data_IF_585184229510
#
_entry.id   IF_585184229510
#
_cell.length_a   1.000
_cell.length_b   1.000
_cell.length_c   1.000
_cell.angle_alpha   90.00
_cell.angle_beta   90.00
_cell.angle_gamma   90.00
#
_symmetry.space_group_name_H-M   'P 1'
#
loop_
_entity.id
_entity.type
_entity.pdbx_description
1 polymer ?
#
# COMPACT_ATOMS: atom_id res chain seq x y z
N UNK A 1 27.56 3.42 13.04
CA UNK A 1 26.89 3.95 12.48
C UNK A 1 27.56 4.17 10.98
N UNK A 2 26.46 3.99 9.78
CA UNK A 2 27.23 3.80 8.34
C UNK A 2 27.55 5.31 8.21
N UNK A 3 28.39 5.62 7.38
CA UNK A 3 29.04 6.97 6.88
C UNK A 3 27.50 7.89 6.07
N UNK A 4 26.77 6.69 5.48
CA UNK A 4 25.66 7.33 4.91
C UNK A 4 24.68 8.41 5.49
N UNK A 5 24.47 7.46 6.43
CA UNK A 5 23.03 7.91 8.26
C UNK A 5 23.60 8.78 8.76
N UNK A 6 24.76 9.27 8.87
CA UNK A 6 25.91 10.68 9.10
C UNK A 6 25.79 11.91 8.60
N UNK A 7 25.93 11.64 6.86
CA UNK A 7 25.85 12.24 5.82
C UNK A 7 24.25 13.08 5.72
N UNK A 8 23.21 11.94 5.58
CA UNK A 8 21.63 12.40 5.55
C UNK A 8 21.49 12.97 6.78
N UNK A 9 21.66 12.99 7.93
CA UNK A 9 21.58 13.50 9.46
C UNK A 9 21.85 14.94 9.11
N UNK A 10 23.21 15.29 8.41
CA UNK A 10 23.35 16.65 8.22
C UNK A 10 22.83 17.32 6.90
N UNK A 11 22.43 16.33 6.29
CA UNK A 11 21.89 17.12 5.09
C UNK A 11 20.51 17.28 5.51
N UNK A 12 19.62 16.62 5.99
CA UNK A 12 18.70 16.76 6.71
C UNK A 12 18.24 17.67 7.78
N UNK A 13 19.19 18.57 8.07
CA UNK A 13 19.49 19.83 9.41
C UNK A 13 20.23 20.80 8.02
N UNK A 14 19.80 20.46 6.89
CA UNK A 14 20.48 21.72 6.13
C UNK A 14 19.10 21.67 5.08
N UNK A 15 17.81 21.25 5.65
CA UNK A 15 16.75 21.26 4.92
C UNK A 15 16.98 20.78 3.44
N UNK A 16 18.05 19.82 3.25
CA UNK A 16 18.17 19.09 2.05
C UNK A 16 17.66 17.71 2.17
N UNK A 17 16.55 17.21 1.82
CA UNK A 17 15.94 15.98 1.39
C UNK A 17 16.44 15.10 0.34
N UNK A 18 16.26 13.71 0.44
CA UNK A 18 16.30 13.10 -1.05
C UNK A 18 16.40 11.71 -0.47
N UNK A 19 14.99 11.09 -1.07
CA UNK A 19 14.78 10.20 -1.09
C UNK A 19 14.86 8.98 -2.70
N UNK A 20 15.61 7.51 -2.42
CA UNK A 20 15.08 7.25 -3.59
C UNK A 20 13.53 6.45 -4.19
N UNK A 21 13.43 6.77 -4.97
CA UNK A 21 12.25 5.74 -5.45
C UNK A 21 12.44 4.67 -6.22
N UNK A 22 12.08 3.81 -6.04
CA UNK A 22 11.94 2.86 -7.55
C UNK A 22 9.83 2.59 -8.18
N UNK A 23 9.82 3.02 -8.97
CA UNK A 23 8.54 2.71 -9.81
C UNK A 23 8.54 1.56 -10.22
N UNK A 24 8.00 0.63 -10.30
CA UNK A 24 7.60 -0.32 -11.42
C UNK A 24 6.31 -0.26 -11.92
N UNK A 25 6.74 -0.72 -13.28
CA UNK A 25 5.65 -0.78 -14.14
C UNK A 25 4.97 -2.23 -14.64
N UNK A 26 4.33 -2.74 -14.90
CA UNK A 26 4.01 -3.99 -15.95
C UNK A 26 2.50 -3.87 -16.12
N UNK A 27 2.64 -4.88 -17.29
CA UNK A 27 1.20 -4.27 -18.06
C UNK A 27 0.49 -5.62 -17.36
N UNK A 28 -0.80 -5.74 -17.56
CA UNK A 28 -1.70 -6.72 -16.71
C UNK A 28 -2.15 -7.68 -17.73
N UNK A 29 -1.36 -8.48 -17.40
CA UNK A 29 -2.31 -9.74 -18.30
C UNK A 29 -3.27 -10.65 -17.19
N UNK A 30 -4.50 -10.55 -17.56
CA UNK A 30 -5.75 -11.16 -17.18
C UNK A 30 -5.30 -12.44 -17.10
N UNK A 31 -4.51 -13.21 -18.30
CA UNK A 31 -4.81 -14.97 -17.78
C UNK A 31 -2.97 -15.23 -16.90
N UNK A 32 -2.46 -14.31 -16.35
CA UNK A 32 -1.41 -14.69 -15.59
C UNK A 32 -2.30 -14.48 -14.17
N UNK A 33 -3.16 -13.61 -14.28
CA UNK A 33 -3.76 -13.17 -13.10
C UNK A 33 -4.48 -14.00 -12.27
N UNK A 34 -5.38 -14.60 -13.44
CA UNK A 34 -6.56 -15.87 -12.92
C UNK A 34 -5.60 -17.03 -12.83
N UNK A 35 -4.17 -17.68 -13.43
CA UNK A 35 -3.88 -18.65 -13.10
C UNK A 35 -2.80 -18.71 -11.48
N UNK A 36 -2.35 -17.15 -11.07
CA UNK A 36 -1.73 -17.21 -9.26
C UNK A 36 -3.53 -17.07 -8.75
N UNK A 37 -4.44 -16.51 -9.17
CA UNK A 37 -5.45 -16.61 -8.27
C UNK A 37 -6.21 -18.09 -7.96
N UNK A 38 -6.10 -18.72 -8.78
CA UNK A 38 -6.10 -20.20 -8.86
C UNK A 38 -5.57 -21.00 -7.98
N UNK A 39 -3.84 -20.69 -7.69
CA UNK A 39 -2.80 -21.07 -6.88
C UNK A 39 -2.99 -21.11 -5.20
N UNK A 40 -3.83 -19.39 -5.24
CA UNK A 40 -4.07 -18.89 -3.91
C UNK A 40 -5.03 -19.73 -3.41
N UNK A 41 -6.18 -19.92 -3.86
CA UNK A 41 -7.70 -20.66 -3.45
C UNK A 41 -7.22 -21.63 -2.68
N UNK A 42 -6.57 -22.21 -2.88
CA UNK A 42 -6.09 -23.92 -2.59
C UNK A 42 -5.50 -23.52 -1.12
N UNK A 43 -5.03 -22.53 -0.81
CA UNK A 43 -4.36 -22.23 0.47
C UNK A 43 -5.31 -22.24 2.01
N UNK A 44 -6.19 -21.43 1.79
CA UNK A 44 -6.75 -20.24 2.71
C UNK A 44 -8.45 -19.56 1.92
N UNK A 45 -9.43 -19.93 2.35
CA UNK A 45 -10.49 -19.61 2.24
C UNK A 45 -10.68 -17.80 2.30
N UNK A 46 -10.46 -17.37 1.51
CA UNK A 46 -10.45 -15.90 1.35
C UNK A 46 -11.37 -15.05 0.27
N UNK A 47 -11.90 -13.98 0.08
CA UNK A 47 -12.57 -12.80 -0.38
C UNK A 47 -11.95 -11.38 -0.08
N UNK A 48 -11.26 -11.00 -1.50
CA UNK A 48 -10.90 -9.77 -1.66
C UNK A 48 -12.12 -8.77 -1.47
N UNK A 49 -12.21 -8.06 -0.35
CA UNK A 49 -12.98 -6.65 -0.34
C UNK A 49 -13.15 -5.53 -0.38
N UNK A 50 -13.55 -4.90 -1.05
CA UNK A 50 -13.53 -3.14 -1.22
C UNK A 50 -13.60 -2.55 0.54
N UNK A 51 -12.57 -2.14 1.15
CA UNK A 51 -12.29 -1.71 2.80
C UNK A 51 -13.19 -0.33 2.80
N UNK A 52 -13.34 -0.41 4.24
CA UNK A 52 -14.01 0.91 5.01
C UNK A 52 -12.98 0.93 5.89
N UNK A 53 -12.81 2.61 6.35
CA UNK A 53 -11.77 2.86 7.21
C UNK A 53 -12.04 2.04 8.68
N UNK A 54 -12.57 1.53 9.12
CA UNK A 54 -13.35 0.81 10.33
C UNK A 54 -12.60 -1.11 10.05
N UNK A 55 -12.53 -1.27 8.41
CA UNK A 55 -12.20 -2.74 8.10
C UNK A 55 -10.08 -2.36 9.03
N UNK A 56 -9.59 -0.97 9.13
CA UNK A 56 -8.31 -0.92 8.85
C UNK A 56 -8.02 -0.88 10.51
N UNK A 57 -9.46 -0.48 11.76
CA UNK A 57 -9.10 -0.92 12.80
C UNK A 57 -8.64 -2.31 13.60
N UNK A 58 -9.09 -3.15 12.26
CA UNK A 58 -8.88 -4.48 12.92
C UNK A 58 -7.21 -4.72 12.80
N UNK A 59 -6.46 -3.92 11.48
CA UNK A 59 -5.13 -3.89 11.21
C UNK A 59 -4.06 -3.86 13.21
N UNK A 60 -3.09 -4.37 12.45
CA UNK A 60 -1.83 -4.14 13.37
C UNK A 60 -1.94 -3.14 13.73
N UNK A 61 -1.69 -2.42 15.09
CA UNK A 61 -1.53 -1.66 15.47
C UNK A 61 0.22 -0.78 15.19
N UNK A 62 0.98 -1.68 14.90
CA UNK A 62 2.59 -0.80 14.41
C UNK A 62 2.33 -0.41 13.01
N UNK A 63 1.19 -0.84 12.12
CA UNK A 63 1.19 0.31 10.42
C UNK A 63 0.12 0.77 11.02
N UNK A 64 -1.25 0.77 11.28
CA UNK A 64 -2.17 1.40 11.62
C UNK A 64 -1.99 2.36 12.52
N UNK A 65 -1.11 2.71 12.64
CA UNK A 65 -0.81 3.86 13.86
C UNK A 65 -1.91 5.46 13.84
N UNK A 66 -2.31 6.26 14.32
CA UNK A 66 -2.86 7.12 14.63
C UNK A 66 -2.76 8.26 13.49
N UNK A 67 -1.57 7.97 13.30
CA UNK A 67 -0.51 9.72 12.09
C UNK A 67 -1.04 8.92 10.95
N UNK A 68 -1.12 7.57 10.62
CA UNK A 68 -1.43 6.82 9.22
C UNK A 68 -2.96 6.58 8.87
N UNK A 69 -3.88 6.51 10.04
CA UNK A 69 -5.03 6.53 10.34
C UNK A 69 -5.85 7.80 10.00
N UNK A 70 -5.25 8.85 10.50
CA UNK A 70 -5.83 10.48 10.06
C UNK A 70 -5.34 10.45 8.63
N UNK A 71 -4.42 9.78 8.01
CA UNK A 71 -4.12 9.84 6.58
C UNK A 71 -5.55 9.51 5.51
N UNK A 72 -5.18 7.98 6.10
CA UNK A 72 -6.67 7.10 5.81
C UNK A 72 -7.97 7.50 5.77
N UNK A 73 -8.14 8.68 6.62
CA UNK A 73 -9.67 9.53 6.16
C UNK A 73 -9.72 10.63 5.56
N UNK A 74 -8.43 11.01 5.32
CA UNK A 74 -8.43 12.06 4.11
C UNK A 74 -8.66 10.99 2.91
N UNK A 75 -7.56 9.84 2.28
CA UNK A 75 -7.95 9.28 1.22
C UNK A 75 -9.30 8.50 1.27
N UNK A 76 -10.20 8.25 2.32
CA UNK A 76 -11.30 7.82 2.08
C UNK A 76 -11.95 8.76 1.26
N UNK A 77 -12.11 10.21 1.91
CA UNK A 77 -12.91 11.09 1.08
C UNK A 77 -12.33 11.67 -0.15
N UNK A 78 -11.33 10.96 -1.18
CA UNK A 78 -10.85 11.00 -2.81
C UNK A 78 -11.23 10.11 -3.08
N UNK A 79 -11.90 10.70 -4.14
CA UNK A 79 -12.89 9.86 -5.03
C UNK A 79 -11.86 9.04 -6.07
N UNK A 80 -10.71 9.59 -6.20
CA UNK A 80 -10.01 8.88 -7.15
C UNK A 80 -9.12 7.95 -6.14
N UNK A 81 -9.44 7.52 -4.47
CA UNK A 81 -8.63 6.22 -4.26
C UNK A 81 -9.48 5.26 -3.89
N UNK A 82 -9.60 4.08 -3.66
CA UNK A 82 -9.94 3.20 -3.36
C UNK A 82 -9.08 2.23 -2.37
N UNK A 83 -9.31 1.16 -1.12
CA UNK A 83 -8.24 0.17 -0.62
C UNK A 83 -9.59 -0.69 -0.49
N UNK A 84 -8.90 -2.09 -1.23
CA UNK A 84 -9.06 -3.13 -1.77
C UNK A 84 -8.13 -3.95 -0.11
N UNK A 85 -8.91 -5.35 0.12
CA UNK A 85 -7.99 -6.28 0.70
C UNK A 85 -8.73 -7.30 1.41
N UNK A 86 -8.00 -7.92 2.17
CA UNK A 86 -8.69 -9.32 2.54
C UNK A 86 -8.79 -9.49 3.92
N UNK A 87 -10.01 -9.80 4.45
CA UNK A 87 -10.39 -10.24 6.26
C UNK A 87 -10.07 -11.62 6.40
N UNK A 88 -9.86 -12.13 7.41
CA UNK A 88 -9.44 -13.53 7.98
C UNK A 88 -9.70 -13.43 9.28
N UNK A 89 -10.93 -14.02 9.87
CA UNK A 89 -11.04 -14.18 11.61
C UNK A 89 -11.37 -12.62 11.99
N UNK A 90 -11.90 -12.36 11.40
CA UNK A 90 -11.80 -10.91 11.42
C UNK A 90 -10.43 -10.26 11.93
N UNK A 91 -9.69 -10.52 11.54
CA UNK A 91 -8.18 -9.36 11.43
C UNK A 91 -8.14 -8.43 9.67
N UNK A 92 -7.78 -7.51 9.96
CA UNK A 92 -7.25 -7.27 8.46
C UNK A 92 -6.00 -7.67 8.18
N UNK A 93 -5.98 -9.17 7.36
CA UNK A 93 -4.82 -9.79 6.92
C UNK A 93 -3.66 -9.27 5.75
N UNK A 94 -4.46 -8.38 4.70
CA UNK A 94 -3.99 -7.74 3.58
C UNK A 94 -4.31 -6.54 3.25
N UNK A 95 -3.96 -5.46 3.01
CA UNK A 95 -4.64 -4.30 2.28
C UNK A 95 -3.78 -3.37 1.32
N UNK A 96 -4.25 -2.96 0.43
CA UNK A 96 -3.66 -2.27 -0.66
C UNK A 96 -4.40 -0.97 -1.28
N UNK A 97 -4.15 0.44 -1.57
CA UNK A 97 -4.60 1.27 -2.11
C UNK A 97 -4.07 1.07 -3.49
N UNK A 98 -5.60 1.71 -4.11
CA UNK A 98 -5.53 2.29 -5.41
C UNK A 98 -5.70 3.50 -5.30
N UNK A 99 -4.67 4.13 -5.90
CA UNK A 99 -4.86 5.71 -6.66
C UNK A 99 -5.01 5.37 -8.24
N UNK A 100 -5.94 6.43 -8.60
CA UNK A 100 -6.36 6.66 -10.06
C UNK A 100 -6.09 7.71 -10.85
N UNK A 101 -5.75 8.64 -10.11
CA UNK A 101 -5.64 10.31 -10.35
C UNK A 101 -3.65 10.78 -10.36
N UNK A 102 -3.49 10.44 -9.45
CA UNK A 102 -2.18 11.32 -9.15
C UNK A 102 -1.19 9.56 -8.45
N UNK A 103 -0.02 10.53 -8.56
CA UNK A 103 1.36 9.61 -7.67
C UNK A 103 1.86 10.49 -6.60
N UNK A 104 1.41 10.55 -5.54
CA UNK A 104 2.01 11.52 -4.63
C UNK A 104 3.46 10.56 -3.95
N UNK A 105 4.60 10.88 -4.04
CA UNK A 105 5.87 10.51 -3.69
C UNK A 105 6.05 11.32 -2.31
N UNK A 106 5.61 12.71 -2.14
CA UNK A 106 5.35 13.32 -0.86
C UNK A 106 4.67 14.73 -1.13
N UNK A 107 4.44 15.10 0.08
CA UNK A 107 4.01 16.30 0.01
C UNK A 107 3.86 17.50 -1.20
N UNK A 108 5.13 17.45 -1.66
CA UNK A 108 5.64 18.13 -2.63
C UNK A 108 5.89 17.97 -4.04
N UNK A 109 6.16 16.49 -3.56
CA UNK A 109 6.10 15.95 -5.46
C UNK A 109 4.96 14.92 -5.67
N UNK A 110 4.82 15.54 -6.84
CA UNK A 110 3.47 14.76 -7.60
C UNK A 110 3.74 14.39 -8.90
N UNK A 111 3.71 12.84 -9.24
CA UNK A 111 4.19 12.04 -10.73
C UNK A 111 2.44 12.40 -11.01
N UNK A 112 2.37 13.35 -11.97
CA UNK A 112 0.92 12.93 -12.92
C UNK A 112 0.66 11.58 -13.86
N UNK A 113 0.22 11.12 -13.63
CA UNK A 113 -0.27 9.89 -14.16
C UNK A 113 -0.85 9.95 -15.80
N UNK A 114 -0.17 9.08 -16.87
CA UNK A 114 -1.10 8.82 -17.84
C UNK A 114 -2.42 8.14 -18.03
N UNK A 115 -3.20 8.39 -18.85
CA UNK A 115 -4.43 8.15 -19.26
C UNK A 115 -4.45 6.14 -18.97
N UNK A 116 -5.58 5.74 -17.80
CA UNK A 116 -6.17 3.85 -18.04
C UNK A 116 -4.24 3.34 -17.25
N UNK A 117 -4.14 4.08 -16.11
CA UNK A 117 -2.71 3.51 -14.90
C UNK A 117 -3.37 3.79 -13.86
N UNK A 118 -2.99 2.80 -13.23
CA UNK A 118 -3.55 3.14 -11.66
C UNK A 118 -2.20 2.79 -10.83
N UNK A 119 -1.92 3.23 -9.54
CA UNK A 119 -0.86 3.32 -9.22
C UNK A 119 -1.44 2.20 -7.78
N UNK A 120 -0.34 1.21 -7.17
CA UNK A 120 -0.64 0.68 -6.14
C UNK A 120 0.38 1.34 -4.81
N UNK A 121 -0.16 1.37 -3.67
CA UNK A 121 0.36 1.86 -2.95
C UNK A 121 0.30 1.48 -1.45
N UNK A 122 0.80 1.57 -0.69
CA UNK A 122 0.77 1.22 0.84
C UNK A 122 0.38 -0.24 1.49
N UNK A 123 0.79 -0.87 0.79
CA UNK A 123 0.64 -2.21 0.97
C UNK A 123 0.66 -2.67 2.07
N UNK A 124 0.12 -3.31 2.61
CA UNK A 124 0.00 -3.86 4.54
C UNK A 124 -0.29 -5.80 4.35
N UNK A 125 0.41 -6.13 5.12
CA UNK A 125 0.40 -7.69 5.09
C UNK A 125 0.75 -8.26 6.90
N UNK A 126 -0.89 -8.07 7.52
CA UNK A 126 -0.58 -8.50 8.79
C UNK A 126 0.89 -9.47 9.05
N UNK A 127 1.31 -9.72 10.32
CA UNK A 127 2.17 -10.60 10.66
C UNK A 127 2.11 -12.03 10.71
N UNK A 128 1.02 -12.45 11.12
CA UNK A 128 0.37 -13.37 11.25
C UNK A 128 -0.14 -14.12 9.48
N UNK A 129 -0.19 -13.60 9.02
CA UNK A 129 -0.69 -14.18 7.81
C UNK A 129 0.04 -14.28 6.55
N UNK A 130 1.52 -13.71 6.84
CA UNK A 130 2.69 -13.47 5.70
C UNK A 130 3.58 -14.75 5.60
N UNK A 131 3.73 -14.62 4.30
CA UNK A 131 4.30 -16.36 3.63
C UNK A 131 3.20 -17.09 2.80
N UNK A 132 1.78 -16.32 3.34
CA UNK A 132 0.76 -17.18 2.62
C UNK A 132 -0.05 -16.84 1.00
N UNK A 133 0.87 -15.90 0.60
CA UNK A 133 1.30 -15.29 -0.73
C UNK A 133 -0.13 -14.40 -1.03
N UNK A 134 -0.89 -13.65 0.08
CA UNK A 134 -2.12 -12.52 -0.11
C UNK A 134 -1.60 -11.43 -0.56
N UNK A 135 -0.20 -11.02 -1.71
CA UNK A 135 0.02 -9.89 -1.96
C UNK A 135 0.66 -10.34 -3.49
#
# INVERSE_FOLDING_TARGET
>A
MTLTRLFRAILSRLGIWWEKYYIMQTDIDINIIDQQFSKLSDKIEHKIVKLTYEDFLRGEKSFCTDKKMNKYKEWFNDPNREAYGIIIDNDLAYSSWICYDKIELTKKTVIQKYENNALLQDDYCHTKYRGLGLH
#
